data_IF_354082030278
#
_entry.id   IF_354082030278
#
_cell.length_a   1.000
_cell.length_b   1.000
_cell.length_c   1.000
_cell.angle_alpha   90.00
_cell.angle_beta   90.00
_cell.angle_gamma   90.00
#
_symmetry.space_group_name_H-M   'P 1'
#
loop_
_entity.id
_entity.type
_entity.pdbx_description
1 polymer ?
#
# COMPACT_ATOMS: atom_id res chain seq x y z
N UNK A 1 -12.73 21.91 -10.92
CA UNK A 1 -12.58 20.72 -11.95
C UNK A 1 -11.12 20.24 -12.31
N UNK A 2 -10.53 18.94 -11.85
CA UNK A 2 -9.48 18.22 -11.76
C UNK A 2 -8.85 18.41 -13.46
N UNK A 3 -7.33 18.75 -13.36
CA UNK A 3 -7.08 18.54 -15.17
C UNK A 3 -7.06 17.28 -15.58
N UNK A 4 -7.25 17.36 -16.70
CA UNK A 4 -7.46 15.73 -17.54
C UNK A 4 -5.86 15.02 -17.54
N UNK A 5 -4.76 15.56 -17.16
CA UNK A 5 -3.60 14.57 -17.07
C UNK A 5 -3.26 14.01 -15.56
N UNK A 6 -3.71 14.99 -14.92
CA UNK A 6 -3.84 15.03 -13.39
C UNK A 6 -4.88 13.44 -12.54
N UNK A 7 -6.06 13.85 -13.34
CA UNK A 7 -7.49 12.57 -13.36
C UNK A 7 -7.20 11.29 -14.17
N UNK A 8 -5.78 11.24 -15.19
CA UNK A 8 -5.64 10.58 -15.64
C UNK A 8 -4.81 9.53 -14.65
N UNK A 9 -4.04 10.03 -14.63
CA UNK A 9 -2.47 9.68 -13.45
C UNK A 9 -3.37 9.27 -12.09
N UNK A 10 -4.03 9.51 -11.28
CA UNK A 10 -4.75 9.43 -10.53
C UNK A 10 -5.42 8.10 -10.47
N UNK A 11 -6.48 8.00 -11.50
CA UNK A 11 -6.83 7.11 -12.35
C UNK A 11 -6.09 5.46 -12.26
N UNK A 12 -4.81 5.80 -12.86
CA UNK A 12 -3.93 5.33 -12.90
C UNK A 12 -3.08 4.46 -11.98
N UNK A 13 -2.93 5.59 -10.54
CA UNK A 13 -2.62 4.94 -9.67
C UNK A 13 -3.64 4.37 -8.63
N UNK A 14 -5.33 4.17 -8.52
CA UNK A 14 -6.30 3.66 -8.26
C UNK A 14 -5.96 2.11 -8.66
N UNK A 15 -5.66 1.88 -9.98
CA UNK A 15 -5.74 0.71 -10.26
C UNK A 15 -4.32 -0.10 -9.23
N UNK A 16 -3.12 0.90 -9.64
CA UNK A 16 -1.72 0.30 -8.68
C UNK A 16 -2.39 0.12 -7.47
N UNK A 17 -3.01 1.21 -6.68
CA UNK A 17 -3.11 0.49 -5.25
C UNK A 17 -3.67 -0.83 -4.71
N UNK A 18 -4.70 -0.86 -5.93
CA UNK A 18 -5.44 -2.09 -5.83
C UNK A 18 -4.69 -3.10 -6.17
N UNK A 19 -3.97 -2.99 -7.37
CA UNK A 19 -2.85 -4.70 -7.57
C UNK A 19 -1.52 -4.48 -6.58
N UNK A 20 -1.37 -3.22 -5.68
CA UNK A 20 -0.69 -3.63 -4.24
C UNK A 20 -1.63 -4.69 -3.41
N UNK A 21 -2.54 -4.09 -3.39
CA UNK A 21 -3.38 -4.97 -2.37
C UNK A 21 -3.38 -6.40 -3.05
N UNK A 22 -3.86 -7.01 -4.26
CA UNK A 22 -3.85 -8.14 -4.80
C UNK A 22 -2.43 -8.99 -4.88
N UNK A 23 -1.26 -8.28 -4.91
CA UNK A 23 -0.06 -8.66 -4.43
C UNK A 23 0.03 -9.18 -2.58
N UNK A 24 -0.57 -8.46 -1.98
CA UNK A 24 0.06 -8.41 -0.80
C UNK A 24 -0.81 -9.74 -0.12
N UNK A 25 -2.36 -10.16 -0.87
CA UNK A 25 -2.95 -10.94 -0.67
C UNK A 25 -2.24 -12.23 -1.32
N UNK A 26 -2.36 -12.13 -2.35
CA UNK A 26 -1.19 -13.01 -2.83
C UNK A 26 0.72 -13.55 -1.79
N UNK A 27 1.28 -12.76 -1.38
CA UNK A 27 2.09 -13.29 -0.64
C UNK A 27 1.60 -13.87 0.86
N UNK A 28 0.30 -13.45 1.12
CA UNK A 28 -0.79 -13.69 2.24
C UNK A 28 -0.47 -15.55 2.32
N UNK A 29 -1.44 -15.75 0.68
CA UNK A 29 -1.61 -17.14 0.81
C UNK A 29 -0.52 -17.74 0.59
N UNK A 30 0.86 -17.40 0.28
CA UNK A 30 1.88 -17.91 -0.10
C UNK A 30 2.92 -18.30 1.03
N UNK A 31 2.68 -17.75 2.40
CA UNK A 31 3.29 -17.23 3.44
C UNK A 31 2.52 -18.23 4.42
N UNK A 32 1.05 -18.23 4.27
CA UNK A 32 0.44 -19.23 5.45
C UNK A 32 0.40 -20.63 4.87
N UNK A 33 0.88 -20.92 3.29
CA UNK A 33 0.99 -22.32 2.55
C UNK A 33 2.25 -22.59 3.15
N UNK A 34 3.10 -21.86 3.64
CA UNK A 34 4.72 -22.36 4.30
C UNK A 34 4.31 -22.00 5.79
N UNK A 35 3.60 -21.97 6.64
CA UNK A 35 3.56 -21.65 7.80
C UNK A 35 3.39 -21.23 8.67
N UNK A 36 3.82 -19.50 7.96
CA UNK A 36 4.10 -18.45 8.59
C UNK A 36 3.22 -17.66 8.66
N UNK A 37 1.82 -18.13 9.50
CA UNK A 37 0.39 -17.67 9.94
C UNK A 37 0.83 -15.58 10.31
N UNK A 38 1.73 -15.13 10.99
CA UNK A 38 2.02 -14.11 11.50
C UNK A 38 2.33 -12.91 10.24
N UNK A 39 3.33 -13.41 9.87
CA UNK A 39 3.66 -12.65 8.21
C UNK A 39 2.29 -12.63 7.51
N UNK A 40 1.81 -13.63 7.43
CA UNK A 40 0.82 -13.73 6.74
C UNK A 40 -0.54 -12.64 6.93
N UNK A 41 -0.57 -12.78 8.39
CA UNK A 41 -1.28 -11.84 8.69
C UNK A 41 -0.69 -10.61 8.64
N UNK A 42 0.28 -10.04 8.61
CA UNK A 42 0.60 -8.52 8.24
C UNK A 42 0.26 -8.32 6.82
N UNK A 43 0.47 -9.06 6.16
CA UNK A 43 -0.02 -9.26 4.18
C UNK A 43 -1.06 -9.08 4.31
N UNK A 44 -2.22 -9.52 4.23
CA UNK A 44 -3.52 -9.28 4.82
C UNK A 44 -4.24 -8.11 5.39
N UNK A 45 -3.28 -7.44 6.03
CA UNK A 45 -3.71 -6.40 6.79
C UNK A 45 -2.85 -5.02 6.17
N UNK A 46 -1.80 -5.50 5.67
CA UNK A 46 -1.04 -4.01 4.30
C UNK A 46 -1.94 -4.24 3.16
N UNK A 47 -3.10 -5.57 2.74
CA UNK A 47 -4.11 -5.25 1.64
C UNK A 47 -5.05 -4.10 1.66
N UNK A 48 -5.06 -4.70 2.84
CA UNK A 48 -6.32 -3.82 3.47
C UNK A 48 -6.03 -2.32 3.22
N UNK A 49 -4.95 -1.92 4.02
CA UNK A 49 -4.39 -0.67 3.97
C UNK A 49 -4.14 -0.19 2.37
N UNK A 50 -3.22 -1.37 1.57
CA UNK A 50 -3.43 -0.41 0.03
C UNK A 50 -5.10 -0.24 -0.30
N UNK A 51 -5.92 -1.46 -0.63
CA UNK A 51 -7.44 -1.08 -0.32
C UNK A 51 -7.58 0.05 -0.13
N UNK A 52 -7.83 0.87 1.30
CA UNK A 52 -8.03 2.19 1.62
C UNK A 52 -7.21 3.46 0.27
N UNK A 53 -5.84 2.85 0.50
CA UNK A 53 -5.08 3.78 -0.36
C UNK A 53 -5.88 4.09 -1.89
N UNK A 54 -5.99 3.25 -2.27
CA UNK A 54 -6.77 3.24 -3.74
C UNK A 54 -8.07 3.39 -3.10
N UNK A 55 -9.07 3.76 -2.10
CA UNK A 55 -10.32 4.36 -2.04
C UNK A 55 -10.14 5.82 -2.07
N UNK A 56 -8.46 6.23 -1.12
CA UNK A 56 -8.05 7.82 -1.18
C UNK A 56 -8.02 8.27 -2.41
N UNK A 57 -7.60 7.96 -3.37
CA UNK A 57 -7.57 8.56 -4.73
C UNK A 57 -9.21 8.43 -5.17
N UNK A 58 -9.88 7.45 -5.35
CA UNK A 58 -10.97 6.91 -5.74
C UNK A 58 -12.35 8.35 -5.30
N UNK A 59 -12.31 8.64 -3.87
CA UNK A 59 -13.02 9.53 -3.63
C UNK A 59 -12.38 10.71 -3.72
N UNK A 60 -11.12 11.35 -3.99
CA UNK A 60 -10.69 12.53 -4.17
C UNK A 60 -11.02 13.06 -5.84
N UNK A 61 -11.03 11.96 -6.72
CA UNK A 61 -11.61 12.08 -8.18
C UNK A 61 -12.84 12.84 -8.11
N UNK A 62 -13.89 11.97 -7.51
CA UNK A 62 -15.14 12.10 -7.58
C UNK A 62 -15.68 13.58 -6.58
N UNK A 63 -15.00 14.18 -5.62
CA UNK A 63 -14.86 15.11 -4.83
C UNK A 63 -14.71 16.42 -5.86
N UNK A 64 -13.94 15.91 -6.52
CA UNK A 64 -13.45 16.61 -7.81
C UNK A 64 -14.31 16.77 -8.72
N UNK A 65 -15.31 16.61 -8.85
CA UNK A 65 -16.13 16.20 -10.08
C UNK A 65 -15.48 15.54 -11.05
N UNK A 66 -14.70 15.00 -10.89
CA UNK A 66 -13.76 13.92 -12.15
C UNK A 66 -14.42 12.26 -12.09
N UNK A 67 -13.91 11.87 -13.36
CA UNK A 67 -14.35 10.47 -13.48
C UNK A 67 -13.16 9.44 -12.94
N UNK A 68 -14.20 8.10 -11.95
CA UNK A 68 -13.42 7.22 -12.29
C UNK A 68 -13.22 6.35 -13.06
N UNK A 69 -12.00 5.79 -13.55
CA UNK A 69 -12.15 4.46 -14.77
C UNK A 69 -11.37 3.29 -14.14
N UNK A 70 -11.91 2.21 -13.61
CA UNK A 70 -11.70 1.19 -12.92
C UNK A 70 -10.92 0.36 -13.70
N UNK A 71 -9.49 -0.42 -13.56
CA UNK A 71 -9.33 -1.33 -14.97
C UNK A 71 -8.74 -2.54 -14.27
N UNK A 72 -8.31 -3.28 -15.52
CA UNK A 72 -7.97 -4.88 -15.02
C UNK A 72 -7.47 -4.79 -14.05
N UNK A 73 -7.42 -5.77 -12.92
CA UNK A 73 -5.71 -5.98 -12.27
C UNK A 73 -5.12 -7.07 -12.36
N UNK A 74 -3.93 -7.02 -12.75
CA UNK A 74 -3.26 -8.03 -13.15
C UNK A 74 -2.82 -9.17 -12.30
N UNK A 75 -2.51 -10.07 -12.39
CA UNK A 75 -2.48 -11.65 -11.49
C UNK A 75 -1.20 -11.40 -11.10
N UNK A 76 -1.04 -10.82 -9.97
CA UNK A 76 0.56 -11.22 -8.89
C UNK A 76 0.84 -12.19 -9.27
N UNK A 77 2.46 -12.68 -8.92
CA UNK A 77 2.91 -13.57 -8.89
C UNK A 77 2.15 -14.67 -7.55
N UNK A 78 3.03 -15.35 -7.47
CA UNK A 78 2.18 -16.84 -6.35
C UNK A 78 3.31 -17.31 -5.73
N UNK A 79 4.68 -17.45 -5.53
CA UNK A 79 5.39 -18.07 -5.00
C UNK A 79 6.40 -17.24 -4.88
N UNK A 80 7.40 -17.25 -3.44
CA UNK A 80 8.28 -17.01 -2.86
C UNK A 80 9.29 -18.09 -2.20
N UNK A 81 11.01 -17.87 -2.58
CA UNK A 81 11.42 -18.80 -1.79
C UNK A 81 12.24 -18.42 -0.65
N UNK A 82 11.57 -17.49 0.52
CA UNK A 82 11.60 -17.09 1.79
C UNK A 82 10.59 -15.91 2.07
N UNK A 83 10.60 -15.78 3.36
CA UNK A 83 10.00 -14.84 4.14
C UNK A 83 10.36 -13.57 3.46
N UNK A 84 12.42 -13.45 3.74
CA UNK A 84 12.83 -12.26 3.38
C UNK A 84 12.39 -12.15 1.63
N UNK A 85 12.59 -13.39 0.86
CA UNK A 85 12.39 -12.82 -0.43
C UNK A 85 10.70 -12.52 -0.93
N UNK A 86 10.03 -12.48 -0.05
CA UNK A 86 8.82 -12.02 0.18
C UNK A 86 9.15 -10.34 0.38
N UNK A 87 9.68 -10.41 1.73
CA UNK A 87 9.31 -8.58 2.13
C UNK A 87 10.94 -7.74 0.89
N UNK A 88 11.65 -8.18 0.58
CA UNK A 88 12.33 -7.69 -0.29
C UNK A 88 11.76 -7.84 -1.74
N UNK A 89 10.63 -8.55 -2.33
CA UNK A 89 9.56 -7.98 -3.02
C UNK A 89 8.63 -6.70 -3.00
N UNK A 90 8.27 -6.79 -1.42
CA UNK A 90 7.53 -5.90 -0.58
C UNK A 90 8.37 -4.50 -0.92
N UNK A 91 9.66 -4.58 -0.74
CA UNK A 91 10.33 -2.93 -0.83
C UNK A 91 10.30 -2.35 -1.88
N UNK A 92 10.92 -3.58 -2.78
CA UNK A 92 11.14 -3.09 -4.19
C UNK A 92 9.81 -2.61 -5.55
N UNK A 93 8.49 -3.12 -4.70
CA UNK A 93 7.37 -2.71 -4.81
C UNK A 93 6.97 -1.28 -4.48
N UNK A 94 7.08 -0.97 -2.76
CA UNK A 94 6.72 0.26 -3.03
C UNK A 94 7.42 1.39 -2.94
N UNK A 95 8.99 0.83 -3.33
CA UNK A 95 9.81 2.11 -4.27
C UNK A 95 9.19 2.46 -5.40
N UNK A 96 8.68 1.50 -5.78
CA UNK A 96 8.22 1.77 -7.52
C UNK A 96 6.53 2.96 -6.87
N UNK A 97 5.76 2.68 -6.10
CA UNK A 97 4.54 3.44 -5.44
C UNK A 97 5.02 4.69 -4.87
N UNK A 98 5.96 4.73 -4.55
CA UNK A 98 6.69 6.33 -4.03
C UNK A 98 7.00 6.50 -4.97
N UNK A 99 7.62 6.00 -6.45
CA UNK A 99 8.28 6.82 -7.32
C UNK A 99 6.99 7.19 -7.94
N UNK A 100 5.60 6.49 -8.27
CA UNK A 100 4.68 7.05 -8.92
C UNK A 100 4.33 8.17 -7.83
N UNK A 101 3.70 7.95 -6.85
CA UNK A 101 3.05 8.96 -5.69
C UNK A 101 4.34 10.72 -6.20
N UNK A 102 5.63 10.58 -6.36
CA UNK A 102 6.28 11.56 -6.40
C UNK A 102 5.81 12.24 -8.13
N UNK A 103 5.87 11.50 -8.72
CA UNK A 103 5.16 12.01 -10.39
C UNK A 103 4.08 12.40 -10.17
N UNK A 104 3.38 11.90 -9.30
CA UNK A 104 1.75 12.79 -9.33
C UNK A 104 1.93 14.06 -8.95
N UNK A 105 2.55 14.50 -7.53
CA UNK A 105 3.06 15.12 -6.77
C UNK A 105 3.27 16.48 -7.58
N UNK A 106 4.80 15.98 -8.72
CA UNK A 106 5.05 16.95 -9.48
C UNK A 106 4.50 17.34 -10.41
N UNK A 107 3.73 16.24 -11.04
CA UNK A 107 2.43 17.00 -12.11
C UNK A 107 1.41 18.19 -11.65
N UNK A 108 1.30 17.95 -10.13
CA UNK A 108 0.23 18.83 -9.76
C UNK A 108 0.86 20.04 -9.67
N UNK A 109 2.11 20.07 -9.27
CA UNK A 109 2.97 21.48 -9.11
C UNK A 109 2.86 22.35 -10.21
N UNK A 110 3.11 21.20 -11.63
CA UNK A 110 3.47 21.46 -12.92
C UNK A 110 2.02 22.36 -13.55
N UNK A 111 0.87 21.81 -13.20
CA UNK A 111 -0.60 22.13 -13.57
C UNK A 111 -1.19 23.26 -12.54
N UNK A 112 -0.15 23.71 -11.45
CA UNK A 112 -0.61 24.35 -10.41
C UNK A 112 -1.69 24.04 -9.71
N UNK A 113 -1.74 22.87 -9.82
CA UNK A 113 -3.22 22.06 -8.83
C UNK A 113 -3.05 21.70 -7.30
N UNK A 114 -3.04 22.85 -6.64
CA UNK A 114 -2.73 23.25 -5.63
C UNK A 114 -3.93 22.06 -4.57
N UNK A 115 -4.93 21.67 -5.56
CA UNK A 115 -5.59 20.59 -4.22
C UNK A 115 -4.99 19.40 -4.07
N UNK A 116 -4.51 18.78 -5.35
CA UNK A 116 -3.71 17.71 -5.97
C UNK A 116 -2.93 17.59 -4.74
N UNK A 117 -1.61 19.02 -4.78
CA UNK A 117 -0.69 19.14 -4.32
C UNK A 117 -0.81 18.56 -2.53
N UNK A 118 -2.11 19.45 -2.53
CA UNK A 118 -1.93 19.59 -0.89
C UNK A 118 -2.39 17.65 -0.39
N UNK A 119 -3.49 17.36 -1.20
CA UNK A 119 -3.70 16.14 -1.27
C UNK A 119 -2.78 14.29 -1.11
N UNK A 120 -1.70 15.19 -2.08
CA UNK A 120 -0.30 14.35 -2.18
C UNK A 120 0.64 14.40 -0.80
N UNK A 121 0.11 15.42 -0.20
CA UNK A 121 1.13 15.66 0.85
C UNK A 121 1.17 14.01 2.31
N UNK A 122 -0.11 13.71 1.71
CA UNK A 122 -0.51 12.70 3.10
C UNK A 122 0.43 11.43 2.66
N UNK A 123 -0.03 10.95 1.15
CA UNK A 123 0.47 9.72 0.53
C UNK A 123 2.08 9.82 0.49
N UNK A 124 2.51 11.09 0.24
CA UNK A 124 4.20 11.25 0.35
C UNK A 124 5.03 11.02 1.89
N UNK A 125 3.91 11.51 2.68
CA UNK A 125 4.56 10.81 3.95
C UNK A 125 4.31 9.23 4.11
N UNK A 126 3.29 9.19 3.57
CA UNK A 126 2.46 7.78 3.96
C UNK A 126 3.85 6.60 3.40
N UNK A 127 4.20 6.97 2.40
CA UNK A 127 5.43 6.05 1.53
C UNK A 127 6.52 6.09 2.03
N UNK A 128 7.16 7.14 3.11
CA UNK A 128 8.03 6.85 3.87
C UNK A 128 8.03 5.89 4.68
N UNK A 129 6.96 5.67 5.73
CA UNK A 129 6.54 5.01 6.65
C UNK A 129 6.52 3.20 6.00
N UNK A 130 5.81 3.42 4.94
CA UNK A 130 5.82 1.84 3.82
C UNK A 130 7.15 1.28 4.02
N UNK A 131 7.66 2.43 3.12
CA UNK A 131 9.38 1.63 3.21
C UNK A 131 10.15 1.72 4.36
N UNK A 132 9.83 2.16 5.34
CA UNK A 132 10.83 1.85 6.51
C UNK A 132 10.26 0.60 7.34
N UNK A 133 8.84 0.41 7.26
CA UNK A 133 8.56 -0.86 7.80
C UNK A 133 8.93 -1.81 6.79
N UNK A 134 9.15 -1.85 5.59
CA UNK A 134 9.28 -2.87 4.94
C UNK A 134 11.29 -3.04 4.69
N UNK A 135 11.95 -2.38 5.23
CA UNK A 135 13.00 -2.22 5.25
C UNK A 135 13.39 -2.87 6.80
N UNK A 136 12.65 -2.05 7.96
CA UNK A 136 12.91 -2.61 8.93
C UNK A 136 12.51 -4.33 9.31
N UNK A 137 11.55 -4.58 8.81
CA UNK A 137 10.65 -6.95 8.62
C UNK A 137 12.31 -7.31 7.81
N UNK A 138 12.96 -6.96 6.81
CA UNK A 138 14.02 -7.51 6.11
C UNK A 138 15.28 -7.37 6.92
N UNK A 139 15.22 -6.21 7.76
CA UNK A 139 16.78 -6.61 8.61
C UNK A 139 16.40 -7.67 10.06
N UNK A 140 15.22 -7.25 10.29
CA UNK A 140 14.84 -8.73 11.63
C UNK A 140 14.92 -9.50 10.63
N UNK A 141 14.20 -9.98 9.72
CA UNK A 141 14.39 -11.29 8.96
C UNK A 141 16.01 -11.29 8.54
N UNK A 142 16.87 -10.88 8.36
CA UNK A 142 18.34 -11.09 7.81
C UNK A 142 18.79 -11.72 9.35
N UNK A 143 18.68 -10.79 10.33
CA UNK A 143 19.34 -11.24 11.87
C UNK A 143 18.72 -13.07 12.01
N UNK A 144 17.29 -13.12 11.53
CA UNK A 144 16.91 -14.44 11.69
C UNK A 144 17.48 -15.23 11.02
N UNK A 145 18.30 -15.16 9.76
CA UNK A 145 18.89 -16.10 8.65
C UNK A 145 19.05 -17.66 9.39
N UNK A 146 19.66 -17.79 10.16
CA UNK A 146 19.87 -19.07 10.56
C UNK A 146 19.39 -19.68 11.89
N UNK A 147 18.49 -18.83 12.30
CA UNK A 147 17.40 -19.59 13.22
C UNK A 147 15.82 -19.61 13.08
N UNK A 148 15.63 -20.73 12.96
CA UNK A 148 14.25 -21.20 13.28
C UNK A 148 13.28 -20.89 13.95
N UNK A 149 13.99 -20.71 15.03
CA UNK A 149 13.02 -20.42 16.22
C UNK A 149 13.24 -18.44 16.92
N UNK A 150 14.26 -17.88 16.04
CA UNK A 150 14.38 -16.48 15.77
C UNK A 150 12.87 -16.34 14.96
N UNK A 151 13.04 -16.75 13.45
CA UNK A 151 11.96 -16.68 12.36
C UNK A 151 10.49 -17.13 12.90
N UNK A 152 10.46 -18.07 13.88
CA UNK A 152 9.17 -18.35 14.69
C UNK A 152 8.88 -17.11 15.49
N UNK A 153 9.10 -16.89 16.63
CA UNK A 153 9.42 -15.05 16.81
C UNK A 153 9.22 -14.17 16.63
N UNK A 154 9.27 -13.94 15.07
CA UNK A 154 8.83 -13.08 14.42
C UNK A 154 7.96 -13.29 13.97
N UNK A 155 7.26 -14.45 13.33
CA UNK A 155 6.22 -14.47 12.83
C UNK A 155 5.10 -14.45 14.17
N UNK A 156 5.38 -14.89 15.51
CA UNK A 156 4.42 -14.58 16.31
C UNK A 156 3.78 -13.00 16.60
N UNK A 157 5.37 -12.16 16.60
CA UNK A 157 5.20 -10.67 16.48
C UNK A 157 4.12 -10.44 15.42
N UNK A 158 4.53 -10.56 13.86
CA UNK A 158 3.58 -10.24 13.08
C UNK A 158 2.34 -10.34 13.22
N UNK A 159 1.91 -11.73 13.77
CA UNK A 159 0.41 -11.71 14.16
C UNK A 159 0.00 -10.78 14.80
N UNK A 160 0.52 -9.67 15.97
CA UNK A 160 -0.61 -8.88 16.22
C UNK A 160 -0.21 -7.44 15.32
N UNK A 161 0.06 -7.55 14.55
CA UNK A 161 -0.78 -6.36 13.70
C UNK A 161 -2.03 -6.34 13.34
N UNK A 162 -3.00 -5.24 13.92
CA UNK A 162 -4.24 -5.11 13.36
C UNK A 162 -4.29 -3.87 12.64
N UNK A 163 -5.43 -4.56 11.66
CA UNK A 163 -5.71 -2.77 10.78
C UNK A 163 -5.92 -1.68 11.44
N UNK A 164 -5.37 -0.90 11.45
CA UNK A 164 -5.69 0.14 11.59
C UNK A 164 -6.26 1.61 10.36
N UNK A 165 -7.32 1.66 10.63
CA UNK A 165 -7.90 2.87 9.26
C UNK A 165 -7.14 3.92 9.19
N UNK A 166 -6.66 4.07 8.07
CA UNK A 166 -5.90 5.39 7.56
C UNK A 166 -6.54 6.43 7.85
N UNK A 167 -6.24 7.75 8.42
CA UNK A 167 -7.04 8.84 8.09
C UNK A 167 -6.47 9.66 6.63
N UNK A 168 -7.18 9.44 5.95
CA UNK A 168 -6.82 9.89 4.15
C UNK A 168 -7.65 11.48 4.36
N UNK A 169 -6.58 12.88 4.35
CA UNK A 169 -7.17 14.47 3.90
C UNK A 169 -8.20 14.13 2.97
N UNK A 170 -9.20 14.06 3.23
CA UNK A 170 -10.56 14.54 2.20
C UNK A 170 -11.33 13.30 1.74
N UNK A 171 -11.69 12.42 2.55
CA UNK A 171 -12.85 11.52 2.41
C UNK A 171 -13.31 9.71 2.87
N UNK A 172 -11.89 9.59 3.27
CA UNK A 172 -12.02 8.08 3.90
C UNK A 172 -12.36 8.31 5.45
N UNK A 173 -13.54 7.92 6.09
CA UNK A 173 -13.45 8.04 7.37
C UNK A 173 -13.78 6.15 7.79
N UNK A 174 -13.46 5.75 8.80
CA UNK A 174 -13.15 4.12 9.16
C UNK A 174 -14.89 4.25 9.45
N UNK A 175 -15.29 3.10 8.76
CA UNK A 175 -16.70 2.48 8.71
C UNK A 175 -17.68 2.98 10.07
N UNK A 176 -18.47 3.83 9.77
CA UNK A 176 -19.78 4.19 11.34
C UNK A 176 -18.87 5.02 12.23
N UNK A 177 -17.87 5.90 11.57
CA UNK A 177 -17.51 7.20 12.25
C UNK A 177 -18.53 8.60 11.75
N UNK A 178 -19.30 8.64 12.95
CA UNK A 178 -20.05 9.72 11.99
C UNK A 178 -19.55 10.94 11.93
N UNK A 179 -20.07 12.07 10.96
CA UNK A 179 -19.70 13.00 10.69
C UNK A 179 -20.19 13.82 12.01
N UNK A 180 -19.18 15.33 12.62
CA UNK A 180 -19.82 15.99 13.68
C UNK A 180 -20.80 16.48 13.48
#
# INVERSE_FOLDING_TARGET
MIPRKIEAAINDQINFELYSAYIYLAMAAHLRFKGLNGFANWMQIQAQEETVHGMGFYNFIIDRGGKVALKAIAQPKSEWKSALAAFENVLAHEEIVTSRINNIAALAEAEKDYATRNFMQWYISEQVEEEANANEIINELKLAEDSKEALLMLDREKAQRIFMFPVIPGGIKAPGAAAP
#
